data_IF_312097996574
#
_entry.id   IF_312097996574
#
_cell.length_a   1.000
_cell.length_b   1.000
_cell.length_c   1.000
_cell.angle_alpha   90.00
_cell.angle_beta   90.00
_cell.angle_gamma   90.00
#
_symmetry.space_group_name_H-M   'P 1'
#
loop_
_entity.id
_entity.type
_entity.pdbx_description
1 polymer ?
#
# COMPACT_ATOMS: atom_id res chain seq x y z
N UNK A 1 6.65 -10.25 9.39
CA UNK A 1 5.73 -9.10 9.14
C UNK A 1 7.24 -7.97 8.56
N UNK A 2 6.87 -7.68 7.47
CA UNK A 2 7.64 -6.50 6.49
C UNK A 2 6.65 -5.39 7.34
N UNK A 3 6.82 -4.55 8.43
CA UNK A 3 6.26 -3.55 8.64
C UNK A 3 7.22 -2.44 8.33
N UNK A 4 6.29 -1.92 7.24
CA UNK A 4 6.78 -0.78 6.45
C UNK A 4 7.09 0.38 7.58
N UNK A 5 8.27 0.56 7.57
CA UNK A 5 8.94 1.88 8.18
C UNK A 5 8.29 2.90 8.53
N UNK A 6 7.05 3.03 7.47
CA UNK A 6 6.05 4.39 8.21
C UNK A 6 5.81 4.09 9.15
N UNK A 7 4.79 2.86 9.31
CA UNK A 7 4.17 2.91 10.37
C UNK A 7 4.60 2.34 11.68
N UNK A 8 6.14 2.19 11.62
CA UNK A 8 6.71 1.92 12.41
C UNK A 8 7.15 3.67 13.29
N UNK A 9 7.47 4.63 12.66
CA UNK A 9 7.43 5.92 12.99
C UNK A 9 6.35 6.58 13.37
N UNK A 10 5.00 5.87 12.77
CA UNK A 10 3.57 6.01 13.14
C UNK A 10 3.11 5.87 14.54
N UNK A 11 3.47 4.46 14.11
CA UNK A 11 3.02 3.78 15.80
C UNK A 11 4.25 4.16 17.10
N UNK A 12 5.27 4.46 17.06
CA UNK A 12 5.94 5.52 18.12
C UNK A 12 5.42 6.60 18.80
N UNK A 13 4.79 7.42 17.30
CA UNK A 13 4.58 8.91 17.58
C UNK A 13 3.21 9.08 18.30
N UNK A 14 2.29 8.05 17.96
CA UNK A 14 1.00 7.88 18.59
C UNK A 14 1.13 7.29 19.84
N UNK A 15 2.04 6.52 20.20
CA UNK A 15 2.06 6.25 22.02
C UNK A 15 2.25 7.04 22.68
N UNK A 16 3.16 8.05 22.13
CA UNK A 16 3.71 9.23 22.69
C UNK A 16 2.84 10.27 22.86
N UNK A 17 1.69 10.55 22.33
CA UNK A 17 0.57 11.56 22.27
C UNK A 17 -0.51 11.44 23.03
N UNK A 18 -0.50 13.05 23.68
CA UNK A 18 -2.04 13.09 25.04
C UNK A 18 -3.08 13.33 24.00
N UNK A 19 -4.42 12.93 24.45
CA UNK A 19 -5.92 12.92 23.51
C UNK A 19 -5.60 14.64 23.19
N UNK A 20 -5.74 15.04 22.33
CA UNK A 20 -5.96 16.79 21.90
C UNK A 20 -4.63 17.21 21.28
N UNK A 21 -3.69 16.26 21.03
CA UNK A 21 -2.34 16.43 21.22
C UNK A 21 -2.46 16.39 18.90
N UNK A 22 -1.32 17.22 18.15
CA UNK A 22 -1.13 17.01 17.19
C UNK A 22 0.11 17.41 16.79
N UNK A 23 0.68 16.39 15.73
CA UNK A 23 1.94 16.20 15.81
C UNK A 23 2.18 16.29 13.92
N UNK A 24 2.82 16.78 13.72
CA UNK A 24 3.28 16.91 12.45
C UNK A 24 4.91 15.37 12.24
N UNK A 25 4.59 14.70 11.41
CA UNK A 25 5.92 13.48 11.22
C UNK A 25 5.95 13.42 9.47
N UNK A 26 7.13 13.67 9.15
CA UNK A 26 7.94 13.58 7.67
C UNK A 26 7.96 11.97 7.60
N UNK A 27 7.20 11.54 6.49
CA UNK A 27 7.27 10.20 5.88
C UNK A 27 7.86 10.01 4.56
N UNK A 28 8.70 9.21 4.43
CA UNK A 28 8.75 9.28 2.84
C UNK A 28 8.82 7.42 2.28
N UNK A 29 8.06 7.35 1.39
CA UNK A 29 8.07 5.46 0.85
C UNK A 29 9.07 5.08 0.27
N UNK A 30 10.21 5.75 0.63
CA UNK A 30 11.61 5.20 0.18
C UNK A 30 12.21 5.98 -0.96
N UNK A 31 13.72 5.46 -1.11
CA UNK A 31 13.92 5.65 -2.38
C UNK A 31 13.51 4.88 -3.64
N UNK A 32 13.38 5.86 -5.27
CA UNK A 32 12.67 5.10 -6.05
C UNK A 32 13.33 4.29 -6.55
N UNK A 33 13.36 3.00 -7.05
CA UNK A 33 14.77 2.69 -7.41
C UNK A 33 14.10 2.27 -9.26
N UNK A 34 15.60 2.36 -10.01
CA UNK A 34 15.49 2.07 -11.52
C UNK A 34 15.09 0.83 -11.62
N UNK A 35 16.04 -0.02 -10.66
CA UNK A 35 15.78 -1.30 -11.09
C UNK A 35 14.67 -2.21 -11.05
N UNK A 36 13.52 -1.47 -10.36
CA UNK A 36 12.28 -1.94 -10.19
C UNK A 36 11.44 -1.36 -11.50
N UNK A 37 12.08 -0.47 -12.08
CA UNK A 37 11.42 -0.76 -13.68
C UNK A 37 11.47 -1.51 -14.69
N UNK A 38 10.18 -2.15 -14.64
CA UNK A 38 10.43 -3.61 -15.52
C UNK A 38 9.79 -2.76 -17.19
N UNK A 39 10.56 -2.99 -18.31
CA UNK A 39 10.47 -2.82 -19.63
C UNK A 39 10.01 -4.19 -20.05
N UNK A 40 8.87 -5.07 -19.81
CA UNK A 40 8.35 -5.96 -20.51
C UNK A 40 7.67 -6.46 -21.94
N UNK A 41 8.68 -7.33 -22.79
CA UNK A 41 7.49 -7.65 -23.93
C UNK A 41 6.26 -8.07 -23.67
N UNK A 42 5.60 -7.58 -24.89
CA UNK A 42 4.17 -7.97 -24.62
C UNK A 42 3.74 -9.63 -25.14
N UNK A 43 4.41 -10.22 -25.76
CA UNK A 43 4.89 -11.43 -25.82
C UNK A 43 5.32 -12.45 -24.72
N UNK A 44 6.10 -11.60 -23.27
CA UNK A 44 5.95 -12.23 -21.95
C UNK A 44 4.66 -12.95 -21.41
N UNK A 45 5.07 -14.31 -20.44
CA UNK A 45 3.77 -15.01 -19.87
C UNK A 45 3.58 -14.30 -19.24
N UNK A 46 4.05 -12.79 -18.27
CA UNK A 46 3.35 -12.56 -17.21
C UNK A 46 2.48 -11.23 -17.69
N UNK A 47 2.95 -10.70 -19.10
CA UNK A 47 1.71 -10.01 -19.62
C UNK A 47 0.74 -10.82 -19.92
N UNK A 48 0.92 -12.05 -20.99
CA UNK A 48 -0.43 -12.48 -20.83
C UNK A 48 -1.30 -12.67 -20.03
N UNK A 49 -0.23 -13.53 -18.79
CA UNK A 49 -1.40 -13.62 -17.69
C UNK A 49 -2.33 -12.66 -16.92
N UNK A 50 -1.18 -11.48 -16.98
CA UNK A 50 -1.97 -9.78 -16.65
C UNK A 50 -3.42 -9.59 -17.44
N UNK A 51 -3.41 -9.55 -18.69
CA UNK A 51 -4.10 -9.36 -19.87
C UNK A 51 -5.49 -10.24 -19.71
N UNK A 52 -5.11 -11.80 -19.30
CA UNK A 52 -6.30 -12.33 -18.85
C UNK A 52 -7.19 -12.49 -17.93
N UNK A 53 -6.44 -11.64 -16.73
CA UNK A 53 -7.02 -11.72 -15.47
C UNK A 53 -7.58 -10.42 -15.27
N UNK A 54 -7.12 -9.44 -15.64
CA UNK A 54 -7.84 -7.30 -16.52
C UNK A 54 -8.29 -7.56 -17.98
N UNK A 55 -9.21 -8.60 -18.20
CA UNK A 55 -9.70 -9.07 -19.39
C UNK A 55 -11.19 -7.92 -19.06
N UNK A 56 -11.68 -8.32 -17.84
CA UNK A 56 -12.74 -7.89 -17.12
C UNK A 56 -13.41 -6.09 -17.33
N UNK A 57 -11.67 -6.07 -16.70
CA UNK A 57 -11.31 -4.42 -16.73
C UNK A 57 -11.46 -3.26 -17.54
N UNK A 58 -11.19 -4.01 -19.32
CA UNK A 58 -11.31 -3.47 -19.93
C UNK A 58 -9.89 -3.38 -20.40
N UNK A 59 -8.80 -4.41 -19.88
CA UNK A 59 -7.78 -4.91 -20.47
C UNK A 59 -7.06 -3.96 -19.71
N UNK A 60 -5.07 -4.16 -19.77
CA UNK A 60 -4.59 -3.33 -19.60
C UNK A 60 -3.95 -1.98 -20.45
N UNK A 61 -3.97 -1.07 -19.14
CA UNK A 61 -4.47 0.40 -19.32
C UNK A 61 -3.66 1.06 -18.16
N UNK A 62 -2.61 2.26 -19.07
CA UNK A 62 -1.83 3.27 -18.47
C UNK A 62 -2.41 3.67 -17.27
N UNK A 63 -1.70 3.41 -16.17
CA UNK A 63 -2.41 4.02 -14.77
C UNK A 63 -3.06 2.74 -13.90
N UNK A 64 -2.94 1.81 -14.44
CA UNK A 64 -3.65 0.38 -13.30
C UNK A 64 -2.74 -0.13 -12.66
N UNK A 65 -2.97 -0.15 -11.41
CA UNK A 65 -2.52 -1.06 -10.76
C UNK A 65 -2.51 -2.79 -10.63
N UNK A 66 -1.50 -3.14 -10.78
CA UNK A 66 -1.64 -4.91 -11.58
C UNK A 66 -0.94 -5.70 -10.30
N UNK A 67 -1.20 -6.77 -10.04
CA UNK A 67 -0.17 -7.82 -9.36
C UNK A 67 0.07 -9.01 -9.88
N UNK A 68 1.50 -8.59 -9.99
CA UNK A 68 2.50 -10.02 -10.13
C UNK A 68 2.89 -10.74 -9.97
N UNK A 69 3.25 -11.93 -10.47
CA UNK A 69 3.01 -13.63 -10.27
C UNK A 69 3.74 -13.49 -8.88
N UNK A 70 5.03 -12.89 -8.86
CA UNK A 70 5.44 -12.94 -6.96
C UNK A 70 4.57 -12.29 -5.83
N UNK A 71 3.30 -11.75 -6.05
CA UNK A 71 2.35 -11.17 -5.17
C UNK A 71 2.52 -9.72 -5.42
N UNK A 72 4.02 -8.94 -5.83
CA UNK A 72 4.41 -7.62 -5.56
C UNK A 72 3.07 -7.21 -6.39
N UNK A 73 2.86 -5.71 -5.94
CA UNK A 73 1.89 -4.68 -6.60
C UNK A 73 2.86 -3.75 -7.40
N UNK A 74 2.35 -3.18 -8.70
CA UNK A 74 3.24 -2.73 -9.82
C UNK A 74 2.12 -1.78 -10.50
N UNK A 75 2.70 -0.85 -11.20
CA UNK A 75 1.70 -0.12 -11.75
C UNK A 75 2.17 0.40 -13.22
N UNK A 76 0.97 -0.19 -14.23
CA UNK A 76 1.65 0.36 -15.88
C UNK A 76 1.87 2.15 -15.93
N UNK A 77 2.77 2.14 -16.24
CA UNK A 77 3.12 3.52 -17.33
C UNK A 77 2.90 3.63 -18.06
N UNK A 78 3.13 2.63 -19.27
CA UNK A 78 2.98 2.52 -20.61
C UNK A 78 2.51 1.52 -21.23
N UNK A 79 1.75 0.98 -22.09
CA UNK A 79 1.11 0.18 -22.66
C UNK A 79 0.93 -0.05 -24.10
N UNK A 80 1.88 -0.06 -24.76
CA UNK A 80 2.54 -0.45 -26.50
C UNK A 80 1.85 -1.81 -26.49
N UNK A 81 1.50 -2.26 -27.93
CA UNK A 81 1.86 -3.21 -28.51
C UNK A 81 3.05 -4.26 -28.79
N UNK A 82 4.36 -3.17 -28.23
CA UNK A 82 5.30 -4.25 -28.54
C UNK A 82 5.97 -4.25 -26.75
N UNK A 83 5.75 -3.62 -25.86
CA UNK A 83 6.15 -3.75 -24.85
C UNK A 83 5.25 -3.09 -23.63
N UNK A 84 5.52 -2.94 -21.84
CA UNK A 84 4.35 -2.77 -21.12
C UNK A 84 5.65 -2.31 -20.14
N UNK A 85 5.27 -1.23 -19.65
CA UNK A 85 6.39 -0.59 -18.61
C UNK A 85 5.50 -0.67 -17.40
N UNK A 86 6.10 -1.75 -16.67
CA UNK A 86 5.32 -1.76 -15.16
C UNK A 86 6.73 -1.23 -13.91
N UNK A 87 6.08 -0.52 -13.08
CA UNK A 87 6.83 0.14 -12.36
C UNK A 87 6.21 -0.71 -10.83
N UNK A 88 7.14 -1.37 -10.31
CA UNK A 88 7.41 -2.32 -9.10
C UNK A 88 7.43 -1.54 -7.94
N UNK A 89 7.87 0.17 -8.32
CA UNK A 89 8.12 0.59 -7.05
C UNK A 89 6.97 0.76 -6.01
N UNK A 90 7.18 1.18 -4.62
CA UNK A 90 6.38 1.74 -3.53
C UNK A 90 5.44 2.93 -4.39
N UNK A 91 4.07 2.84 -4.74
CA UNK A 91 3.65 3.75 -4.70
C UNK A 91 4.00 5.69 -3.89
N UNK A 92 4.32 5.74 -2.95
CA UNK A 92 4.96 6.57 -2.45
C UNK A 92 6.50 6.49 -2.40
N UNK A 93 7.08 5.54 -3.16
CA UNK A 93 8.84 5.80 -3.35
C UNK A 93 8.78 6.95 -4.41
N UNK A 94 10.02 7.95 -3.19
CA UNK A 94 10.47 9.18 -4.13
C UNK A 94 9.57 10.41 -4.06
N UNK A 95 8.76 10.07 -3.12
CA UNK A 95 7.87 11.18 -2.57
C UNK A 95 8.13 11.04 -1.08
N UNK A 96 8.68 12.62 -0.61
CA UNK A 96 8.51 12.90 0.87
C UNK A 96 7.16 13.53 1.17
N UNK A 97 6.19 13.01 2.21
CA UNK A 97 5.14 13.38 2.52
C UNK A 97 4.80 14.00 4.11
N UNK A 98 4.28 14.72 4.25
CA UNK A 98 3.92 15.35 5.72
C UNK A 98 2.74 15.05 6.12
N UNK A 99 2.63 14.04 7.35
CA UNK A 99 1.18 13.41 7.78
C UNK A 99 1.32 14.71 9.39
N UNK A 100 0.05 15.06 9.09
CA UNK A 100 -0.37 15.85 10.30
C UNK A 100 -1.38 15.05 11.28
N UNK A 101 -1.09 14.38 12.25
CA UNK A 101 -1.91 13.66 12.88
C UNK A 101 -2.62 14.21 13.97
N UNK A 102 -3.74 14.47 14.30
CA UNK A 102 -4.91 14.13 15.71
C UNK A 102 -5.01 13.35 16.76
N UNK A 103 -4.76 13.44 17.94
CA UNK A 103 -4.99 12.39 18.40
C UNK A 103 -6.22 12.34 19.67
N UNK A 104 -7.33 11.82 18.73
CA UNK A 104 -9.27 12.59 19.12
C UNK A 104 -9.44 11.83 20.45
N UNK A 105 -9.05 10.77 20.13
CA UNK A 105 -9.69 9.61 21.45
C UNK A 105 -8.94 8.14 22.09
N UNK A 106 -8.74 8.10 23.03
CA UNK A 106 -8.34 6.53 23.47
C UNK A 106 -9.21 6.00 24.15
N UNK A 107 -10.11 4.98 23.43
CA UNK A 107 -11.21 4.23 23.54
C UNK A 107 -9.93 2.68 24.08
N UNK A 108 -10.38 2.64 25.68
CA UNK A 108 -10.22 1.41 25.93
C UNK A 108 -10.68 0.19 25.43
N UNK A 109 -9.70 -1.21 24.91
CA UNK A 109 -10.73 -2.48 24.22
C UNK A 109 -11.63 -2.71 25.58
N UNK A 110 -13.34 -2.67 25.50
CA UNK A 110 -14.02 -2.84 26.10
C UNK A 110 -13.77 -4.12 26.56
N UNK A 111 -13.19 -4.20 28.15
CA UNK A 111 -12.91 -5.48 29.02
C UNK A 111 -13.56 -5.95 28.29
N UNK A 112 -13.15 -7.32 28.01
CA UNK A 112 -13.81 -8.86 27.70
C UNK A 112 -14.88 -9.26 29.12
N UNK A 113 -15.93 -8.68 29.00
CA UNK A 113 -16.68 -8.66 30.43
C UNK A 113 -18.09 -8.86 30.43
N UNK A 114 -18.43 -8.06 28.90
CA UNK A 114 -19.86 -8.47 28.48
C UNK A 114 -20.51 -9.80 27.48
N UNK A 115 -19.08 -10.19 27.69
CA UNK A 115 -19.73 -12.07 26.96
C UNK A 115 -20.18 -12.83 27.31
N UNK A 116 -20.13 -12.73 28.87
CA UNK A 116 -20.21 -14.26 29.59
C UNK A 116 -21.33 -14.01 30.46
N UNK A 117 -22.20 -12.33 30.79
CA UNK A 117 -23.38 -12.35 31.70
C UNK A 117 -24.96 -12.74 31.00
N UNK A 118 -24.82 -13.18 29.72
CA UNK A 118 -25.92 -13.18 29.07
C UNK A 118 -26.47 -14.62 28.79
N UNK A 119 -25.64 -15.13 29.32
CA UNK A 119 -26.02 -17.03 28.84
C UNK A 119 -26.41 -18.05 29.97
N UNK A 120 -26.50 -17.18 31.07
CA UNK A 120 -27.47 -18.20 31.86
C UNK A 120 -28.11 -17.40 33.03
N UNK A 121 -28.96 -16.78 32.61
CA UNK A 121 -30.19 -16.55 33.61
C UNK A 121 -32.07 -16.48 32.43
#
# INVERSE_FOLDING_TARGET
MMGNRLFQGFDEAVRGMAVGQTTVLEASGGEWKRELLFAVPRDHPEVARLEGRYKNHGGLAPGLVVELANGAMAVLLEVTDAEVKLDANNMLAGKTFTIELELLAIDAPAAAEDAAAAATA
#
